data_IF_736206708585
#
_entry.id   IF_736206708585
#
_cell.length_a   1.000
_cell.length_b   1.000
_cell.length_c   1.000
_cell.angle_alpha   90.00
_cell.angle_beta   90.00
_cell.angle_gamma   90.00
#
_symmetry.space_group_name_H-M   'P 1'
#
loop_
_entity.id
_entity.type
_entity.pdbx_description
1 polymer ?
#
# COMPACT_ATOMS: atom_id res chain seq x y z
N UNK A 1 -41.86 5.13 -15.42
CA UNK A 1 -41.24 5.94 -14.22
C UNK A 1 -39.71 5.48 -14.28
N UNK A 2 -38.18 6.17 -14.57
CA UNK A 2 -37.89 5.31 -14.21
C UNK A 2 -37.32 5.89 -12.86
N UNK A 3 -36.86 4.83 -11.79
CA UNK A 3 -36.19 4.75 -10.61
C UNK A 3 -34.74 5.30 -11.23
N UNK A 4 -34.06 6.60 -10.40
CA UNK A 4 -32.51 6.78 -10.48
C UNK A 4 -32.01 5.65 -10.18
N UNK A 5 -31.08 5.39 -10.57
CA UNK A 5 -30.24 3.87 -9.81
C UNK A 5 -29.34 4.47 -8.69
N UNK A 6 -29.34 4.29 -6.99
CA UNK A 6 -29.14 4.85 -5.93
C UNK A 6 -27.21 4.66 -6.56
N UNK A 7 -26.82 5.50 -7.04
CA UNK A 7 -24.87 5.31 -6.98
C UNK A 7 -24.49 4.69 -5.62
N UNK A 8 -24.23 3.71 -5.77
CA UNK A 8 -23.37 3.14 -4.12
C UNK A 8 -22.50 4.09 -4.50
N UNK A 9 -22.26 4.75 -3.41
CA UNK A 9 -20.91 5.87 -3.13
C UNK A 9 -19.82 4.41 -2.33
N UNK A 10 -18.91 3.62 -3.39
CA UNK A 10 -17.85 2.88 -3.09
C UNK A 10 -16.89 3.76 -1.84
N UNK A 11 -17.23 4.08 -0.49
CA UNK A 11 -15.61 4.62 0.38
C UNK A 11 -14.77 4.29 -0.05
N UNK A 12 -14.00 5.26 -0.46
CA UNK A 12 -12.66 4.70 -1.03
C UNK A 12 -11.76 4.27 0.34
N UNK A 13 -10.82 3.65 -0.18
CA UNK A 13 -9.93 3.13 0.83
C UNK A 13 -9.23 3.75 1.73
N UNK A 14 -8.68 4.21 2.59
CA UNK A 14 -8.03 4.80 3.80
C UNK A 14 -7.66 4.59 5.15
N UNK A 15 -7.05 4.87 5.53
CA UNK A 15 -6.21 4.88 6.94
C UNK A 15 -4.66 3.95 6.69
N UNK A 16 -4.37 3.30 8.18
CA UNK A 16 -3.11 2.36 8.33
C UNK A 16 -4.21 1.05 8.56
N UNK A 17 -3.13 0.45 7.77
CA UNK A 17 -3.36 -1.29 7.88
C UNK A 17 -2.44 -1.78 8.45
N UNK A 18 -1.76 -3.09 8.87
CA UNK A 18 0.11 -3.42 9.26
C UNK A 18 -0.62 -4.82 9.35
N UNK A 19 0.22 -5.35 9.75
CA UNK A 19 0.62 -7.43 9.94
C UNK A 19 1.61 -7.42 10.85
N UNK A 20 1.89 -8.48 11.72
CA UNK A 20 3.17 -8.86 13.01
C UNK A 20 3.11 -7.67 13.57
N UNK A 21 4.41 -7.67 14.75
CA UNK A 21 4.38 -6.36 15.32
C UNK A 21 6.34 -5.96 15.20
N UNK A 22 6.30 -4.55 15.42
CA UNK A 22 7.66 -4.28 14.98
C UNK A 22 8.77 -4.62 16.50
N UNK A 23 8.09 -4.85 17.53
CA UNK A 23 8.78 -4.91 18.77
C UNK A 23 8.93 -6.29 19.13
N UNK A 24 8.77 -7.43 18.17
CA UNK A 24 8.63 -8.83 18.46
C UNK A 24 9.78 -9.72 17.86
N UNK A 25 10.61 -8.88 16.97
CA UNK A 25 11.77 -8.90 15.81
C UNK A 25 11.42 -10.01 14.71
N UNK A 26 10.20 -10.20 14.41
CA UNK A 26 9.50 -10.84 13.26
C UNK A 26 9.30 -10.22 11.99
N UNK A 27 8.70 -10.50 11.13
CA UNK A 27 8.42 -9.80 10.12
C UNK A 27 6.82 -9.09 10.20
N UNK A 28 7.27 -7.75 9.83
CA UNK A 28 5.95 -6.88 10.16
C UNK A 28 6.29 -5.86 9.07
N UNK A 29 4.55 -4.68 8.90
CA UNK A 29 4.69 -4.01 7.87
C UNK A 29 3.63 -3.59 7.92
N UNK A 30 3.58 -2.03 7.38
CA UNK A 30 2.45 -1.53 7.43
C UNK A 30 1.98 -0.35 6.29
N UNK A 31 1.13 -0.09 6.02
CA UNK A 31 0.84 0.72 4.87
C UNK A 31 -0.46 1.83 5.48
N UNK A 32 0.16 3.15 4.89
CA UNK A 32 -1.03 5.07 4.79
C UNK A 32 -1.50 4.81 3.75
N UNK A 33 -3.12 5.00 3.93
CA UNK A 33 -3.45 4.70 2.64
C UNK A 33 -4.56 6.45 2.68
N UNK A 34 -3.87 7.11 1.65
CA UNK A 34 -4.68 8.84 1.33
C UNK A 34 -5.23 8.70 -0.06
N UNK A 35 -6.60 8.59 0.77
CA UNK A 35 -7.95 8.73 -0.89
C UNK A 35 -7.39 9.53 -1.90
N UNK A 36 -7.15 9.83 -3.07
CA UNK A 36 -6.85 11.11 -4.02
C UNK A 36 -8.32 11.16 -4.55
N UNK A 37 -9.05 10.51 -4.95
CA UNK A 37 -10.18 10.44 -5.96
C UNK A 37 -11.00 9.44 -6.09
N UNK A 38 -12.33 9.31 -6.39
CA UNK A 38 -13.17 8.07 -6.57
C UNK A 38 -12.55 6.71 -6.80
N UNK A 39 -11.56 6.78 -7.50
CA UNK A 39 -10.53 5.59 -8.78
C UNK A 39 -9.35 5.60 -7.95
N UNK A 40 -8.78 6.24 -7.29
CA UNK A 40 -7.21 6.31 -7.36
C UNK A 40 -6.32 6.84 -5.78
N UNK A 41 -6.09 5.74 -5.38
CA UNK A 41 -5.79 6.40 -3.85
C UNK A 41 -3.78 6.14 -3.61
N UNK A 42 -3.12 7.03 -3.00
CA UNK A 42 -2.01 7.43 -2.65
C UNK A 42 -1.59 6.35 -1.29
N UNK A 43 -0.33 5.95 -1.27
CA UNK A 43 0.07 4.56 -0.78
C UNK A 43 1.73 5.50 -0.17
N UNK A 44 1.54 4.74 0.96
CA UNK A 44 3.45 4.45 1.62
C UNK A 44 3.30 3.39 2.23
N UNK A 45 3.92 1.94 1.72
CA UNK A 45 4.16 1.25 2.05
C UNK A 45 5.33 0.84 2.67
N UNK A 46 5.53 0.51 3.98
CA UNK A 46 6.93 -0.07 4.68
C UNK A 46 6.77 -1.81 5.28
N UNK A 47 7.95 -2.39 4.87
CA UNK A 47 8.16 -3.89 4.98
C UNK A 47 9.55 -3.89 5.29
N UNK A 48 9.19 -5.11 6.62
CA UNK A 48 10.61 -5.72 6.95
C UNK A 48 10.47 -7.19 7.22
N UNK A 49 11.69 -8.03 7.20
CA UNK A 49 11.62 -9.06 7.43
C UNK A 49 12.03 -9.71 8.53
N UNK A 50 12.20 -8.65 9.43
CA UNK A 50 12.80 -8.87 11.03
C UNK A 50 13.93 -9.88 11.06
N UNK A 51 14.62 -9.92 12.36
CA UNK A 51 15.44 -10.78 12.62
C UNK A 51 15.84 -11.16 12.00
N UNK A 52 17.30 -12.25 11.93
CA UNK A 52 18.54 -11.42 12.00
C UNK A 52 18.96 -10.41 11.37
N UNK A 53 18.58 -10.26 9.96
CA UNK A 53 19.17 -8.96 9.10
C UNK A 53 18.52 -7.79 9.25
N UNK A 54 17.40 -7.41 9.43
CA UNK A 54 16.37 -7.04 9.72
C UNK A 54 16.31 -5.88 8.59
N UNK A 55 16.25 -6.29 6.69
CA UNK A 55 16.42 -5.92 5.59
C UNK A 55 14.63 -5.80 5.81
N UNK A 56 14.55 -4.24 5.32
CA UNK A 56 13.55 -3.30 5.33
C UNK A 56 13.69 -2.50 4.04
N UNK A 57 12.27 -1.96 3.31
CA UNK A 57 12.18 -1.29 2.88
C UNK A 57 10.89 -0.72 2.41
N UNK A 58 10.71 0.44 1.30
CA UNK A 58 9.50 1.10 1.58
C UNK A 58 9.54 1.78 0.08
N UNK A 59 7.93 1.71 -0.61
CA UNK A 59 7.74 2.09 -1.55
C UNK A 59 6.43 3.11 -1.12
N UNK A 60 6.28 4.24 -2.16
CA UNK A 60 5.32 5.47 -2.14
C UNK A 60 5.14 5.31 -3.56
N UNK A 61 3.76 5.04 -3.78
CA UNK A 61 2.97 4.99 -4.86
C UNK A 61 1.54 5.38 -5.33
N UNK A 62 0.74 5.34 -6.30
CA UNK A 62 -0.57 5.73 -6.95
C UNK A 62 -1.19 4.19 -6.98
N UNK A 63 -2.21 3.79 -6.48
CA UNK A 63 -3.10 2.64 -6.78
C UNK A 63 -3.85 3.06 -7.23
N UNK A 64 -4.64 2.17 -8.27
CA UNK A 64 -5.36 2.19 -9.27
C UNK A 64 -6.79 1.21 -8.80
N UNK A 65 -7.95 1.90 -8.98
CA UNK A 65 -9.19 1.13 -8.59
C UNK A 65 -9.57 0.59 -9.96
N UNK A 66 -9.59 -0.91 -10.24
CA UNK A 66 -9.87 -2.01 -10.99
C UNK A 66 -11.03 -3.03 -11.19
N UNK A 67 -11.92 -2.72 -9.95
CA UNK A 67 -13.00 -3.82 -9.67
C UNK A 67 -13.35 -3.39 -8.56
N UNK A 68 -14.70 -3.78 -7.77
CA UNK A 68 -14.90 -3.91 -6.50
C UNK A 68 -13.29 -4.20 -5.65
N UNK A 69 -13.27 -3.22 -5.31
CA UNK A 69 -12.50 -3.38 -3.82
C UNK A 69 -10.94 -3.69 -4.21
N UNK A 70 -10.51 -3.49 -5.23
CA UNK A 70 -9.50 -4.04 -5.87
C UNK A 70 -8.95 -2.93 -6.23
N UNK A 71 -7.93 -2.99 -6.22
CA UNK A 71 -6.36 -1.71 -7.13
C UNK A 71 -5.32 -2.76 -7.55
N UNK A 72 -4.70 -1.83 -8.00
CA UNK A 72 -3.31 -2.68 -8.53
C UNK A 72 -2.44 -1.13 -8.51
N UNK A 73 -0.96 -0.97 -8.40
CA UNK A 73 -0.06 -0.77 -8.22
C UNK A 73 0.78 -0.86 -9.31
N UNK A 74 1.53 -0.35 -10.29
CA UNK A 74 2.41 -0.58 -11.51
C UNK A 74 4.03 0.66 -11.14
N UNK A 75 4.68 0.24 -11.41
CA UNK A 75 5.68 0.64 -11.43
C UNK A 75 6.39 -0.02 -12.40
N UNK A 76 7.07 0.87 -13.77
CA UNK A 76 7.52 0.58 -14.70
C UNK A 76 8.39 1.83 -14.86
N UNK A 77 9.99 1.46 -14.22
CA UNK A 77 10.94 2.21 -14.91
C UNK A 77 11.35 1.95 -16.27
N UNK A 78 11.35 2.56 -17.56
CA UNK A 78 11.68 2.38 -18.77
C UNK A 78 13.06 2.36 -18.48
N UNK A 79 13.41 1.20 -18.93
CA UNK A 79 15.16 0.96 -18.54
C UNK A 79 15.98 0.24 -17.31
N UNK A 80 14.97 0.37 -16.50
CA UNK A 80 15.35 -0.22 -14.96
C UNK A 80 14.67 -1.92 -15.11
N UNK A 81 16.03 -2.93 -14.56
CA UNK A 81 15.53 -3.92 -14.26
C UNK A 81 14.36 -4.11 -13.20
N UNK A 82 13.76 -2.97 -12.61
CA UNK A 82 12.86 -3.12 -11.47
C UNK A 82 11.22 -3.12 -11.63
N UNK A 83 10.43 -3.79 -12.35
CA UNK A 83 8.89 -3.65 -12.49
C UNK A 83 8.53 -4.07 -11.50
N UNK A 84 7.72 -3.52 -10.69
CA UNK A 84 7.15 -3.56 -9.35
C UNK A 84 5.52 -3.59 -9.88
N UNK A 85 5.12 -4.65 -9.17
CA UNK A 85 3.62 -4.61 -9.53
C UNK A 85 2.78 -5.20 -8.05
N UNK A 86 1.96 -4.57 -7.68
CA UNK A 86 1.17 -4.80 -6.22
C UNK A 86 0.15 -4.78 -6.60
N UNK A 87 -0.83 -6.06 -6.33
CA UNK A 87 -2.17 -5.98 -6.59
C UNK A 87 -2.59 -5.94 -4.87
N UNK A 88 -3.80 -4.88 -4.49
CA UNK A 88 -4.22 -4.79 -3.41
C UNK A 88 -6.20 -5.26 -3.49
N UNK A 89 -6.42 -5.73 -2.26
CA UNK A 89 -8.01 -6.57 -2.51
C UNK A 89 -8.35 -6.39 -1.00
N UNK A 90 -9.16 -5.11 -0.41
CA UNK A 90 -9.82 -4.84 0.59
C UNK A 90 -11.08 -5.94 0.72
N UNK A 91 -11.24 -6.28 1.65
CA UNK A 91 -12.31 -7.09 2.21
C UNK A 91 -12.79 -7.22 3.84
N UNK A 92 -13.69 -6.30 4.23
CA UNK A 92 -13.79 -5.34 5.02
C UNK A 92 -12.53 -4.76 6.11
N UNK A 93 -11.94 -5.08 7.43
CA UNK A 93 -10.88 -4.33 7.83
C UNK A 93 -9.60 -4.84 6.94
N UNK A 94 -9.81 -5.68 5.87
CA UNK A 94 -8.19 -6.49 6.29
C UNK A 94 -8.38 -5.85 4.45
N UNK A 95 -6.73 -5.90 4.35
CA UNK A 95 -6.46 -5.21 2.93
C UNK A 95 -5.16 -6.52 2.69
N UNK A 96 -5.52 -7.18 1.72
CA UNK A 96 -4.47 -8.12 1.11
C UNK A 96 -3.61 -7.66 0.30
N UNK A 97 -2.26 -7.76 0.43
CA UNK A 97 -1.01 -7.50 -0.86
C UNK A 97 -0.68 -8.79 -1.72
N UNK A 98 -0.61 -8.33 -2.87
CA UNK A 98 0.24 -9.86 -3.57
C UNK A 98 1.07 -9.08 -4.66
N UNK A 99 2.44 -9.16 -4.52
CA UNK A 99 3.24 -9.19 -5.98
C UNK A 99 2.86 -9.93 -6.89
N UNK A 100 2.95 -9.23 -8.24
CA UNK A 100 2.58 -10.14 -9.33
C UNK A 100 4.01 -10.00 -10.10
N UNK A 101 4.07 -11.25 -10.23
CA UNK A 101 5.61 -11.47 -11.02
C UNK A 101 6.49 -10.95 -10.61
N UNK A 102 7.98 -11.73 -10.25
CA UNK A 102 9.15 -11.10 -10.37
C UNK A 102 9.67 -10.54 -8.65
N UNK A 103 8.58 -10.76 -7.58
CA UNK A 103 8.55 -10.46 -6.55
C UNK A 103 9.56 -9.76 -5.54
N UNK A 104 10.80 -9.77 -6.18
CA UNK A 104 12.06 -9.20 -6.01
C UNK A 104 12.54 -7.30 -6.20
N UNK A 105 11.28 -7.29 -7.47
CA UNK A 105 11.74 -6.11 -7.83
C UNK A 105 11.28 -5.12 -7.14
N UNK A 106 10.43 -4.72 -6.52
CA UNK A 106 10.21 -3.47 -5.69
C UNK A 106 11.03 -2.85 -4.98
N UNK A 107 12.31 -3.30 -4.40
CA UNK A 107 13.07 -2.83 -4.19
C UNK A 107 12.72 -2.58 -2.44
N UNK A 108 12.31 -3.50 -1.92
CA UNK A 108 12.15 -3.96 -0.32
C UNK A 108 13.16 -4.29 0.44
N UNK A 109 14.30 -4.76 -0.59
CA UNK A 109 15.66 -5.55 0.13
C UNK A 109 15.45 -7.10 -0.19
N UNK A 110 16.46 -7.75 0.21
CA UNK A 110 17.00 -8.78 0.64
C UNK A 110 15.87 -9.42 1.33
N UNK A 111 15.10 -10.47 0.31
CA UNK A 111 13.87 -11.25 0.90
C UNK A 111 13.42 -10.69 1.74
N UNK A 112 12.58 -9.76 1.56
CA UNK A 112 11.57 -8.82 1.96
C UNK A 112 10.63 -8.73 0.84
N UNK A 113 9.46 -8.86 1.58
CA UNK A 113 7.87 -9.65 0.72
C UNK A 113 7.31 -8.51 1.45
N UNK A 114 6.06 -7.79 0.62
CA UNK A 114 4.95 -7.05 0.64
C UNK A 114 3.48 -8.27 0.65
N UNK A 115 3.76 -9.24 -0.19
CA UNK A 115 2.93 -9.81 0.33
C UNK A 115 2.12 -10.44 1.85
N UNK A 116 0.79 -10.41 1.96
CA UNK A 116 0.31 -10.61 3.26
C UNK A 116 -1.14 -9.91 3.55
N UNK A 117 -1.92 -10.15 4.32
CA UNK A 117 -3.15 -9.51 4.75
C UNK A 117 -2.66 -8.93 6.26
N UNK A 118 -3.00 -7.28 5.85
CA UNK A 118 -3.16 -6.00 6.70
C UNK A 118 -3.93 -5.71 7.13
N UNK A 119 -4.37 -6.00 8.84
CA UNK A 119 -5.90 -5.55 9.83
C UNK A 119 -5.52 -4.10 9.40
N UNK A 120 -6.40 -3.75 9.29
CA UNK A 120 -6.97 -1.76 9.24
C UNK A 120 -6.40 -1.67 11.49
N UNK A 121 -5.64 -0.81 11.50
CA UNK A 121 -5.54 -0.19 12.75
C UNK A 121 -5.91 1.00 12.89
N UNK A 122 -5.93 2.21 12.04
CA UNK A 122 -6.56 3.51 12.13
C UNK A 122 -7.55 3.54 10.88
N UNK A 123 -8.63 3.87 11.05
CA UNK A 123 -9.19 4.89 10.08
C UNK A 123 -9.25 6.30 9.75
N UNK A 124 -8.54 6.69 10.44
CA UNK A 124 -8.33 8.31 10.05
C UNK A 124 -7.23 8.27 8.97
N UNK A 125 -8.04 9.29 8.43
CA UNK A 125 -6.68 9.55 6.83
C UNK A 125 -5.94 10.40 7.18
N UNK A 126 -4.55 9.46 6.51
CA UNK A 126 -3.01 10.22 7.09
C UNK A 126 -2.89 11.11 6.14
N UNK A 127 -2.26 11.79 7.09
CA UNK A 127 -2.19 13.36 5.83
C UNK A 127 -0.42 13.48 5.55
N UNK A 128 -0.05 12.48 6.20
CA UNK A 128 1.49 12.47 5.74
C UNK A 128 2.65 11.24 6.21
N UNK A 129 3.46 11.27 5.54
CA UNK A 129 4.02 9.51 5.85
C UNK A 129 5.71 10.45 6.45
N UNK A 130 6.52 9.18 6.67
CA UNK A 130 7.98 9.80 7.13
C UNK A 130 8.83 9.04 6.51
N UNK A 131 9.87 9.53 5.82
CA UNK A 131 10.93 8.18 5.59
C UNK A 131 12.28 7.78 6.39
N UNK A 132 12.58 6.82 6.52
CA UNK A 132 13.41 6.05 7.09
C UNK A 132 14.34 7.22 7.55
N UNK A 133 14.75 8.19 7.51
CA UNK A 133 15.65 9.31 7.62
C UNK A 133 14.69 10.44 8.66
N UNK A 134 13.40 10.51 9.12
CA UNK A 134 12.75 10.58 9.86
C UNK A 134 12.02 12.05 9.23
N UNK A 135 12.06 12.48 7.77
CA UNK A 135 11.73 13.54 6.87
C UNK A 135 10.11 13.08 6.80
N UNK A 136 9.29 14.39 6.85
CA UNK A 136 7.82 14.29 6.88
C UNK A 136 7.59 14.80 5.34
N UNK A 137 6.71 13.71 4.86
CA UNK A 137 6.33 14.21 3.24
C UNK A 137 4.55 14.14 3.41
N UNK A 138 3.66 15.25 2.99
CA UNK A 138 2.50 15.27 3.12
C UNK A 138 1.69 14.17 1.62
N UNK A 139 0.52 13.42 1.65
CA UNK A 139 0.23 13.19 0.89
C UNK A 139 0.19 13.72 -0.56
N UNK A 140 -1.15 15.14 -0.12
CA UNK A 140 -1.36 16.01 -1.13
C UNK A 140 -0.46 16.72 -2.04
N UNK A 141 1.19 16.79 -1.62
CA UNK A 141 2.33 17.52 -2.14
C UNK A 141 3.31 16.49 -3.08
N UNK A 142 2.74 15.16 -2.93
CA UNK A 142 2.97 14.57 -3.87
C UNK A 142 2.56 13.95 -5.11
N UNK A 143 3.48 14.45 -6.24
CA UNK A 143 3.09 14.42 -7.48
C UNK A 143 3.50 12.83 -8.16
N UNK A 144 2.77 12.00 -9.11
CA UNK A 144 2.70 10.96 -9.53
C UNK A 144 2.42 11.21 -11.08
#
# INVERSE_FOLDING_TARGET
MFKPSQKSFIKPIAGEYSFGSANGGGSHGSILIYPLNDSSSLFRLDVSRGAPSYNSGAITGKMILNGENTYSFVKDNEGDMMNCNLFFKLDGDTLSISSLEEKFKCGFGYAVYPDGDYVLKDSVIPEFYMNGEGSIFYFKDVNF
#
